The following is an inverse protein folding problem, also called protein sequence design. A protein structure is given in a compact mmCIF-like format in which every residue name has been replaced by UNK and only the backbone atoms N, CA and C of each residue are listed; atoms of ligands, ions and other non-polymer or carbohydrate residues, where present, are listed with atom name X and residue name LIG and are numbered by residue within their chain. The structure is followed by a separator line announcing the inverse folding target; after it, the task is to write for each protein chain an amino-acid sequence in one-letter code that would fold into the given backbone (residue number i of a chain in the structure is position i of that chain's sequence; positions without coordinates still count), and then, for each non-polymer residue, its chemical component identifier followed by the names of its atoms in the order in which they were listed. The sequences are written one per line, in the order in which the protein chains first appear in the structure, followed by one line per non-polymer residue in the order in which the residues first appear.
data_IF_610163996279
#
_entry.id   IF_610163996279
#
_cell.length_a   1.000
_cell.length_b   1.000
_cell.length_c   1.000
_cell.angle_alpha   90.00
_cell.angle_beta   90.00
_cell.angle_gamma   90.00
#
_symmetry.space_group_name_H-M   'P 1'
#
loop_
_entity.id
_entity.type
_entity.pdbx_description
1 polymer ?
#
# COMPACT_ATOMS: atom_id res chain seq x y z
N UNK A 1 13.86 -14.87 -0.52
CA UNK A 1 13.30 -14.84 0.18
C UNK A 1 13.53 -13.60 1.06
N UNK A 2 13.50 -12.39 0.53
CA UNK A 2 13.92 -11.02 1.46
C UNK A 2 12.84 -10.56 2.81
N UNK A 3 13.28 -11.33 3.69
CA UNK A 3 13.12 -10.74 5.44
C UNK A 3 13.59 -9.09 5.58
N UNK A 4 12.27 -8.01 5.48
CA UNK A 4 13.03 -6.86 4.93
C UNK A 4 11.92 -5.57 5.90
N UNK A 5 11.84 -5.14 6.98
CA UNK A 5 11.33 -3.64 7.33
C UNK A 5 10.93 -2.96 5.73
N UNK A 6 9.71 -2.88 5.93
CA UNK A 6 8.94 -1.88 5.06
C UNK A 6 9.38 -0.71 4.54
N UNK A 7 10.65 -1.15 3.53
CA UNK A 7 11.48 0.02 3.02
C UNK A 7 10.73 -0.02 1.67
N UNK A 8 10.34 1.08 0.81
CA UNK A 8 9.65 1.41 -0.30
C UNK A 8 10.45 2.00 -1.11
N UNK A 9 11.69 2.11 -0.66
CA UNK A 9 13.28 2.52 -1.56
C UNK A 9 14.15 1.52 -1.98
N UNK A 10 13.40 0.49 -2.20
CA UNK A 10 14.65 -0.70 -2.97
C UNK A 10 13.88 -0.75 -5.01
N UNK A 11 14.67 -0.43 -5.57
CA UNK A 11 14.70 -0.73 -7.38
C UNK A 11 13.27 -1.80 -7.26
N UNK A 12 11.90 -1.42 -7.19
CA UNK A 12 11.00 -2.61 -7.60
C UNK A 12 10.78 -2.21 -8.97
N UNK A 13 11.30 -3.67 -9.80
CA UNK A 13 10.81 -3.63 -11.09
C UNK A 13 9.08 -3.67 -11.56
N UNK A 14 8.21 -3.89 -10.41
CA UNK A 14 6.90 -4.02 -10.18
C UNK A 14 6.52 -2.82 -9.81
N UNK A 15 5.16 -2.14 -10.29
CA UNK A 15 4.72 -1.04 -9.61
C UNK A 15 3.78 -0.97 -8.61
N UNK A 16 3.76 -2.44 -7.60
CA UNK A 16 3.32 -2.92 -6.80
C UNK A 16 3.86 -3.80 -6.36
N UNK A 17 3.79 -2.89 -4.90
CA UNK A 17 4.01 -3.66 -3.41
C UNK A 17 2.29 -4.39 -2.67
N UNK A 18 3.02 -5.82 -2.08
CA UNK A 18 1.77 -6.29 -1.54
C UNK A 18 2.50 -6.73 -0.07
N UNK A 19 1.86 -6.26 1.10
CA UNK A 19 2.42 -6.32 2.59
C UNK A 19 0.87 -7.37 2.98
N UNK A 20 1.92 -8.47 3.87
CA UNK A 20 1.41 -9.50 4.67
C UNK A 20 1.13 -9.32 5.77
N UNK A 21 0.54 -9.54 7.03
CA UNK A 21 0.59 -9.40 7.99
C UNK A 21 -0.22 -10.22 8.87
N UNK A 22 -0.24 -10.87 9.67
CA UNK A 22 -1.26 -11.71 10.87
C UNK A 22 -2.23 -10.47 11.80
N UNK A 23 -3.43 -10.41 11.66
CA UNK A 23 -4.57 -9.12 12.23
C UNK A 23 -3.89 -9.37 13.29
N UNK A 24 -3.32 -11.23 14.23
CA UNK A 24 -2.55 -10.54 15.74
C UNK A 24 -1.50 -9.86 15.72
N UNK A 25 -1.28 -9.74 14.58
CA UNK A 25 0.55 -9.21 14.86
C UNK A 25 0.83 -7.50 14.34
N UNK A 26 -1.02 -6.90 12.87
CA UNK A 26 -0.67 -5.83 12.94
C UNK A 26 -2.20 -5.53 13.29
N UNK A 27 -2.84 -4.11 14.23
CA UNK A 27 -3.51 -3.68 14.29
C UNK A 27 -4.18 -2.59 12.80
N UNK A 28 -5.51 -2.62 12.79
CA UNK A 28 -5.25 -1.71 11.76
C UNK A 28 -4.61 -0.23 12.03
N UNK A 29 -4.70 0.17 13.35
CA UNK A 29 -3.99 1.56 13.70
C UNK A 29 -2.71 1.41 13.57
N UNK A 30 -1.33 0.20 13.73
CA UNK A 30 -0.58 -0.05 13.41
C UNK A 30 0.01 -0.10 11.87
N UNK A 31 -1.16 -0.34 11.18
CA UNK A 31 -0.76 -0.72 9.75
C UNK A 31 -1.24 0.76 9.42
N UNK A 32 -1.99 1.76 10.27
CA UNK A 32 -2.08 2.88 9.33
C UNK A 32 -0.73 3.69 9.81
N UNK A 33 -0.22 3.51 10.93
CA UNK A 33 1.15 4.36 11.67
C UNK A 33 2.28 3.80 10.62
N UNK A 34 2.15 3.03 10.12
CA UNK A 34 3.53 2.30 9.54
C UNK A 34 3.22 2.73 7.75
N UNK A 35 2.19 2.86 7.22
CA UNK A 35 2.10 3.31 5.73
C UNK A 35 1.76 4.78 5.69
N UNK A 36 1.27 5.60 6.52
CA UNK A 36 1.55 6.81 7.05
C UNK A 36 2.87 7.16 6.89
N UNK A 37 3.47 6.61 7.65
CA UNK A 37 5.44 6.99 8.03
C UNK A 37 6.15 6.96 6.51
N UNK A 38 5.33 5.90 5.87
CA UNK A 38 5.92 5.99 4.42
C UNK A 38 5.44 6.54 3.47
N UNK A 39 4.43 7.28 3.80
CA UNK A 39 3.93 8.44 2.44
C UNK A 39 4.55 9.50 2.61
N UNK A 40 4.76 9.78 3.94
CA UNK A 40 5.87 10.73 4.52
C UNK A 40 7.13 11.14 4.32
N UNK A 41 7.45 9.97 3.78
CA UNK A 41 9.14 9.74 3.31
C UNK A 41 9.71 10.67 1.61
N UNK A 42 8.32 10.65 1.01
CA UNK A 42 8.37 10.73 -0.23
C UNK A 42 8.85 11.91 -0.91
N UNK A 43 9.47 12.16 -1.38
CA UNK A 43 10.36 13.83 -1.97
C UNK A 43 9.39 14.39 -1.95
N UNK A 44 8.53 14.37 -3.21
CA UNK A 44 7.30 14.62 -3.73
C UNK A 44 6.13 15.24 -3.19
N UNK A 45 6.06 16.85 -2.37
CA UNK A 45 5.15 16.70 -1.41
C UNK A 45 3.97 16.93 -2.41
N UNK A 46 4.03 17.36 -3.13
CA UNK A 46 2.51 17.20 -4.19
C UNK A 46 2.06 15.73 -4.72
N UNK A 47 2.43 14.56 -4.25
CA UNK A 47 2.31 13.55 -4.88
C UNK A 47 0.74 13.26 -4.05
N UNK A 48 -0.45 12.85 -5.08
CA UNK A 48 -1.62 12.57 -5.10
C UNK A 48 -1.87 10.90 -4.50
N UNK A 49 -1.90 10.99 -3.31
CA UNK A 49 -2.24 9.62 -2.47
C UNK A 49 -3.75 9.41 -2.57
N UNK A 50 -4.22 8.56 -2.90
CA UNK A 50 -5.45 7.71 -2.31
C UNK A 50 -5.46 6.40 -1.81
N UNK A 51 -6.25 6.42 -0.78
CA UNK A 51 -5.75 5.27 0.18
C UNK A 51 -7.24 4.91 0.83
N UNK A 52 -7.56 3.78 0.26
CA UNK A 52 -9.10 2.88 0.74
C UNK A 52 -8.15 2.07 2.03
N UNK A 53 -9.16 2.18 3.23
CA UNK A 53 -9.39 1.54 3.83
C UNK A 53 -10.92 1.22 4.60
N UNK A 54 -11.01 0.37 5.65
CA UNK A 54 -12.32 -0.21 6.49
C UNK A 54 -12.78 0.94 6.72
N UNK A 55 -11.79 1.29 7.76
CA UNK A 55 -12.42 2.44 9.19
C UNK A 55 -11.61 3.20 8.98
N UNK A 56 -12.13 4.54 9.53
CA UNK A 56 -11.03 5.87 10.02
C UNK A 56 -10.12 6.00 10.97
N UNK A 57 -8.72 6.23 11.14
CA UNK A 57 -7.90 5.81 11.72
C UNK A 57 -8.00 6.49 13.21
N UNK A 58 -7.66 5.68 14.36
CA UNK A 58 -8.50 6.67 15.85
C UNK A 58 -7.29 8.12 16.16
N UNK A 59 -5.97 7.93 15.33
CA UNK A 59 -5.15 8.75 15.94
C UNK A 59 -4.23 9.23 14.29
N UNK A 60 -3.32 10.20 14.42
CA UNK A 60 -2.62 10.25 13.60
C UNK A 60 -1.11 9.76 14.42
N UNK A 61 -0.13 9.30 13.63
CA UNK A 61 0.89 8.67 14.19
C UNK A 61 1.79 10.20 15.05
N UNK A 62 2.17 9.60 16.37
CA UNK A 62 3.04 11.05 17.36
C UNK A 62 4.29 11.10 16.84
N UNK A 63 5.26 10.24 16.09
CA UNK A 63 6.29 10.33 15.81
C UNK A 63 6.59 11.23 14.19
N UNK A 64 4.78 11.18 13.45
CA UNK A 64 4.85 11.96 12.41
C UNK A 64 4.94 13.06 12.69
N UNK A 65 5.42 14.28 12.05
CA UNK A 65 5.32 15.89 11.88
C UNK A 65 4.75 16.41 10.51
N UNK A 66 3.85 15.77 9.62
CA UNK A 66 2.89 15.84 8.74
C UNK A 66 2.97 17.77 8.16
N UNK A 67 3.23 18.29 7.07
CA UNK A 67 3.29 19.18 6.76
C UNK A 67 1.79 19.66 6.25
N UNK A 68 1.32 20.87 6.12
CA UNK A 68 -0.33 20.81 5.86
C UNK A 68 -0.75 20.32 4.29
N UNK A 69 0.38 20.95 3.26
CA UNK A 69 0.66 20.47 2.24
C UNK A 69 0.98 18.68 1.52
N UNK A 70 1.68 17.50 2.59
CA UNK A 70 1.70 16.53 1.93
C UNK A 70 0.18 16.01 3.17
N UNK A 71 -0.36 16.42 4.28
CA UNK A 71 -2.04 16.03 4.18
C UNK A 71 -2.64 16.06 3.02
N UNK A 72 -2.49 17.41 2.51
CA UNK A 72 -3.73 17.87 1.46
C UNK A 72 -3.81 16.83 0.21
N UNK A 73 -2.85 16.16 0.10
CA UNK A 73 -2.24 15.41 -0.96
C UNK A 73 -2.63 13.98 -0.59
N UNK A 74 -3.76 13.49 0.47
CA UNK A 74 -4.23 12.03 1.16
C UNK A 74 -5.28 12.04 1.11
N UNK A 75 -5.94 11.42 0.17
CA UNK A 75 -7.50 11.20 0.12
C UNK A 75 -7.77 10.03 0.78
N UNK A 76 -7.80 9.92 2.30
CA UNK A 76 -9.04 8.62 2.84
C UNK A 76 -10.00 8.22 1.91
N UNK A 77 -10.24 6.83 1.73
CA UNK A 77 -11.62 6.38 1.26
C UNK A 77 -11.62 5.45 2.56
N UNK A 78 -12.96 5.48 3.11
CA UNK A 78 -13.26 4.49 4.25
C UNK A 78 -14.97 3.54 3.35
N UNK A 79 -14.51 2.19 3.25
CA UNK A 79 -14.97 1.36 2.83
C UNK A 79 -16.52 0.89 3.23
N UNK A 80 -16.23 0.59 4.76
CA UNK A 80 -17.12 0.26 5.59
C UNK A 80 -17.98 -1.21 5.51
N UNK A 81 -16.92 -2.03 5.25
CA UNK A 81 -17.23 -3.49 4.69
C UNK A 81 -18.07 -3.73 2.97
N UNK A 82 -17.39 -2.43 2.30
CA UNK A 82 -17.99 -2.30 0.83
C UNK A 82 -16.36 -2.22 -0.01
N UNK A 83 -15.34 -2.64 1.06
CA UNK A 83 -14.31 -2.83 0.07
C UNK A 83 -14.05 -3.27 -1.33
N UNK A 84 -14.30 -4.18 -1.82
CA UNK A 84 -14.43 -4.84 -3.25
C UNK A 84 -14.86 -4.24 -3.97
N UNK A 85 -16.29 -3.43 -3.75
CA UNK A 85 -17.24 -2.44 -4.47
C UNK A 85 -16.55 -1.53 -4.64
N UNK A 86 -16.35 -0.90 -4.19
CA UNK A 86 -15.45 0.45 -3.89
C UNK A 86 -13.85 0.80 -4.89
N UNK A 87 -13.30 -0.32 -4.80
CA UNK A 87 -11.90 -0.88 -5.78
C UNK A 87 -12.33 -1.16 -7.01
N UNK A 88 -13.26 -1.94 -7.03
CA UNK A 88 -13.85 -2.30 -8.59
C UNK A 88 -14.38 -0.78 -9.23
N UNK A 89 -15.24 -0.51 -8.84
CA UNK A 89 -15.76 0.92 -8.77
C UNK A 89 -14.48 2.58 -9.33
N UNK A 90 -13.37 2.19 -8.67
CA UNK A 90 -12.11 2.54 -8.77
C UNK A 90 -11.83 2.63 -10.05
N UNK A 91 -11.73 1.11 -9.81
CA UNK A 91 -10.30 0.64 -11.35
C UNK A 91 -10.92 1.32 -12.68
N UNK A 92 -12.72 1.04 -12.26
CA UNK A 92 -13.44 1.21 -13.95
C UNK A 92 -13.57 2.21 -13.90
N UNK A 93 -13.87 3.28 -13.11
CA UNK A 93 -13.48 4.93 -13.52
C UNK A 93 -12.49 5.51 -13.66
N UNK A 94 -11.16 5.03 -13.43
CA UNK A 94 -9.99 5.31 -12.66
C UNK A 94 -9.17 6.48 -14.40
N UNK A 95 -9.70 6.28 -15.73
CA UNK A 95 -9.63 7.67 -16.76
C UNK A 95 -10.17 8.43 -16.47
N UNK A 96 -11.18 8.64 -15.41
CA UNK A 96 -11.98 9.57 -14.89
C UNK A 96 -11.42 10.55 -13.81
N UNK A 97 -10.61 9.81 -13.17
CA UNK A 97 -10.22 10.27 -12.15
C UNK A 97 -8.90 11.24 -11.88
N UNK A 98 -9.14 11.96 -10.77
CA UNK A 98 -8.26 13.10 -10.89
C UNK A 98 -6.48 12.30 -10.97
N UNK A 99 -5.50 13.00 -11.41
CA UNK A 99 -4.12 12.18 -10.78
C UNK A 99 -3.80 11.84 -9.75
N UNK A 100 -3.85 10.25 -9.65
CA UNK A 100 -3.27 9.65 -8.79
C UNK A 100 -2.03 9.02 -9.24
N UNK A 101 -1.17 9.23 -8.15
CA UNK A 101 0.56 8.81 -7.77
C UNK A 101 0.68 7.58 -7.23
N UNK A 102 -0.41 7.17 -6.37
CA UNK A 102 0.08 6.30 -5.19
C UNK A 102 -1.87 5.66 -5.07
N UNK A 103 -1.93 4.40 -4.72
CA UNK A 103 -2.97 3.52 -4.67
C UNK A 103 -2.62 2.80 -3.27
N UNK A 104 -2.70 2.89 -2.28
CA UNK A 104 -3.09 1.91 -0.90
C UNK A 104 -4.24 1.66 -0.97
N UNK A 105 -4.09 0.12 -0.29
CA UNK A 105 -5.49 -0.85 -0.18
C UNK A 105 -5.28 -1.38 0.95
N UNK A 106 -6.11 -1.48 2.10
CA UNK A 106 -5.77 -2.42 2.96
C UNK A 106 -6.84 -3.04 3.19
N UNK A 107 -6.93 -4.37 2.66
CA UNK A 107 -8.00 -5.27 2.46
C UNK A 107 -8.19 -6.01 4.21
N UNK A 108 -8.94 -6.65 4.86
CA UNK A 108 -9.70 -7.19 5.47
C UNK A 108 -9.67 -8.45 5.03
N UNK A 109 -9.41 -9.47 6.37
CA UNK A 109 -9.60 -10.80 5.83
C UNK A 109 -11.08 -11.44 5.22
N UNK A 110 -12.47 -10.63 5.93
CA UNK A 110 -13.50 -10.48 4.98
C UNK A 110 -13.55 -10.39 3.39
N UNK A 111 -12.33 -8.70 2.81
CA UNK A 111 -12.71 -8.73 1.79
C UNK A 111 -12.13 -10.02 0.76
N UNK A 112 -11.38 -10.73 1.25
CA UNK A 112 -10.24 -11.86 0.18
C UNK A 112 -10.72 -12.84 0.94
N UNK A 113 -11.88 -13.53 1.16
CA UNK A 113 -12.17 -15.16 1.75
C UNK A 113 -11.59 -16.10 1.11
N UNK A 114 -11.37 -16.00 -0.24
CA UNK A 114 -10.53 -17.38 -0.67
C UNK A 114 -9.37 -16.81 -2.08
N UNK A 115 -8.69 -17.60 -2.53
CA UNK A 115 -7.66 -17.47 -3.22
C UNK A 115 -7.96 -16.96 -4.35
N UNK A 116 -9.29 -17.33 -5.34
CA UNK A 116 -10.05 -17.02 -6.41
C UNK A 116 -9.88 -15.10 -6.11
N UNK A 117 -10.28 -15.02 -4.82
CA UNK A 117 -10.85 -13.48 -5.11
C UNK A 117 -9.41 -12.68 -4.82
N UNK A 118 -8.47 -13.15 -4.22
CA UNK A 118 -7.27 -12.68 -4.51
C UNK A 118 -6.53 -12.38 -5.54
N UNK A 119 -6.46 -13.54 -6.34
CA UNK A 119 -6.18 -13.36 -7.84
C UNK A 119 -6.87 -12.56 -8.52
N UNK A 120 -8.39 -12.29 -8.95
CA UNK A 120 -8.72 -11.47 -9.50
C UNK A 120 -9.04 -9.91 -8.88
N UNK A 121 -8.46 -9.71 -7.77
CA UNK A 121 -8.26 -8.46 -7.16
C UNK A 121 -7.10 -7.89 -7.61
N UNK A 122 -5.68 -8.86 -7.44
CA UNK A 122 -4.67 -8.07 -7.19
C UNK A 122 -4.48 -8.12 -9.21
N UNK A 123 -5.07 -8.89 -10.09
CA UNK A 123 -5.54 -8.75 -11.48
C UNK A 123 -5.52 -7.76 -12.01
N UNK A 124 -6.75 -6.98 -11.39
CA UNK A 124 -7.51 -5.68 -11.25
C UNK A 124 -6.35 -4.58 -10.45
N UNK A 125 -6.15 -4.75 -9.48
CA UNK A 125 -5.13 -3.58 -9.15
C UNK A 125 -3.85 -3.70 -9.90
N UNK A 126 -3.47 -4.76 -9.94
CA UNK A 126 -2.28 -4.34 -11.37
C UNK A 126 -2.50 -4.13 -12.30
N UNK A 127 -3.41 -3.82 -13.27
CA UNK A 127 -4.00 -2.82 -14.31
C UNK A 127 -4.64 -1.44 -13.62
N UNK A 128 -4.98 -1.37 -12.77
CA UNK A 128 -4.67 -0.17 -12.02
C UNK A 128 -3.39 0.88 -11.35
N UNK A 129 -2.31 0.07 -10.93
CA UNK A 129 -1.32 0.48 -11.28
C UNK A 129 0.17 0.72 -12.32
N UNK A 130 -0.37 -0.19 -13.05
CA UNK A 130 0.60 0.06 -14.46
C UNK A 130 -0.42 1.33 -15.22
N UNK A 131 -1.94 1.68 -15.49
CA UNK A 131 -2.38 2.58 -15.54
C UNK A 131 -1.85 4.10 -14.76
N UNK A 132 -1.62 3.91 -13.57
CA UNK A 132 -1.11 4.99 -12.61
C UNK A 132 0.32 5.26 -13.03
N UNK A 133 1.20 3.90 -13.21
CA UNK A 133 2.66 4.32 -13.68
C UNK A 133 2.82 5.12 -14.86
N UNK A 134 1.91 4.46 -16.21
CA UNK A 134 1.62 4.83 -17.39
C UNK A 134 1.46 6.68 -17.25
N UNK A 135 0.74 7.16 -16.28
CA UNK A 135 -0.10 8.53 -16.39
C UNK A 135 0.55 9.36 -15.58
N UNK A 136 1.82 8.61 -14.77
CA UNK A 136 2.43 9.58 -13.78
C UNK A 136 3.55 10.52 -14.54
N UNK A 137 2.94 11.58 -14.10
CA UNK A 137 3.99 12.77 -14.88
C UNK A 137 5.36 12.61 -13.83
N UNK A 138 6.07 11.77 -14.34
CA UNK A 138 7.88 11.88 -13.89
C UNK A 138 8.35 13.06 -14.26
N UNK A 139 8.54 14.57 -13.54
CA UNK A 139 9.57 15.44 -13.56
C UNK A 139 10.66 14.97 -14.69
N UNK A 140 10.60 15.52 -15.71
CA UNK A 140 11.73 15.24 -16.83
C UNK A 140 13.65 15.81 -16.36
N UNK A 141 13.68 16.51 -15.23
CA UNK A 141 14.73 17.00 -14.77
C UNK A 141 15.27 16.56 -13.40
N UNK A 142 14.35 15.58 -12.61
CA UNK A 142 15.22 15.18 -11.84
C UNK A 142 15.67 13.60 -11.95
N UNK A 143 16.94 13.63 -11.58
CA UNK A 143 17.71 12.27 -11.42
C UNK A 143 17.65 11.59 -10.38
N UNK A 144 16.48 11.87 -9.86
CA UNK A 144 15.65 11.36 -8.30
C UNK A 144 14.47 10.88 -8.54
N UNK A 145 13.75 10.40 -9.69
CA UNK A 145 12.68 9.40 -9.98
C UNK A 145 12.48 9.08 -8.36
N UNK A 146 10.91 9.11 -7.79
CA UNK A 146 10.48 8.69 -6.57
C UNK A 146 10.56 7.36 -7.13
N UNK A 147 11.26 6.52 -6.21
CA UNK A 147 11.44 4.93 -6.29
C UNK A 147 10.10 4.23 -5.87
N UNK A 148 8.74 5.26 -5.44
CA UNK A 148 8.09 4.73 -5.11
C UNK A 148 7.01 3.89 -5.65
N UNK A 149 6.56 3.09 -5.71
CA UNK A 149 5.46 2.33 -5.94
C UNK A 149 3.95 2.69 -6.92
N UNK A 150 3.29 2.39 -7.70
CA UNK A 150 2.25 2.68 -7.82
C UNK A 150 1.01 2.32 -7.03
N UNK A 151 1.36 1.13 -6.60
CA UNK A 151 0.19 0.72 -5.86
C UNK A 151 1.13 -0.25 -4.46
N UNK A 152 0.27 0.13 -3.43
CA UNK A 152 0.24 -1.15 -2.04
C UNK A 152 -0.79 -1.63 -1.78
N UNK A 153 -0.72 -3.07 -1.76
CA UNK A 153 -2.10 -3.23 -1.09
C UNK A 153 -1.42 -4.25 0.44
N UNK A 154 -2.04 -3.93 1.43
CA UNK A 154 -1.97 -4.52 2.44
C UNK A 154 -3.22 -5.94 2.46
N UNK A 155 -2.91 -7.19 2.82
CA UNK A 155 -3.53 -8.27 3.03
C UNK A 155 -3.40 -8.95 4.65
N UNK A 156 -4.80 -8.87 4.95
CA UNK A 156 -4.31 -9.69 6.25
C UNK A 156 -5.00 -11.44 6.17
N UNK A 157 -4.78 -11.61 5.67
CA UNK A 157 -5.45 -13.24 5.96
C UNK A 157 -5.34 -14.45 6.32
N UNK A 158 -5.88 -15.18 7.35
CA UNK A 158 -5.93 -16.07 8.56
C UNK A 158 -4.84 -17.26 7.75
N UNK A 159 -4.67 -17.66 6.36
CA UNK A 159 -4.14 -18.47 5.72
C UNK A 159 -2.75 -17.97 4.75
N UNK A 160 -1.64 -17.83 5.13
CA UNK A 160 -0.68 -17.13 4.84
C UNK A 160 -0.13 -18.01 3.71
N UNK A 161 -0.24 -18.82 3.69
CA UNK A 161 0.59 -19.26 2.39
C UNK A 161 0.27 -19.21 1.24
N UNK A 162 -1.13 -20.01 0.53
CA UNK A 162 -2.02 -20.13 -0.35
C UNK A 162 -2.14 -18.39 -1.16
N UNK A 163 -2.14 -17.83 -0.24
CA UNK A 163 -2.50 -16.16 -0.60
C UNK A 163 -0.84 -15.60 -1.08
N UNK A 164 -0.16 -15.97 -0.44
CA UNK A 164 1.84 -15.86 -0.93
C UNK A 164 1.81 -16.42 -2.70
N UNK A 165 1.65 -17.52 -2.44
CA UNK A 165 1.80 -18.24 -3.66
C UNK A 165 1.26 -17.30 -5.29
N UNK A 166 0.21 -17.18 -4.88
CA UNK A 166 -1.01 -15.99 -5.98
C UNK A 166 -0.05 -14.94 -6.20
N UNK A 167 -0.11 -14.05 -5.18
CA UNK A 167 0.42 -13.09 -5.14
C UNK A 167 1.52 -12.81 -6.14
N UNK A 168 2.39 -13.63 -5.87
CA UNK A 168 3.41 -14.02 -6.89
C UNK A 168 3.89 -13.95 -8.30
N UNK A 169 2.19 -14.14 -8.65
CA UNK A 169 1.93 -14.20 -9.89
C UNK A 169 2.13 -12.43 -10.23
N UNK A 170 1.38 -11.82 -9.67
CA UNK A 170 1.43 -10.15 -9.81
C UNK A 170 2.33 -9.53 -9.27
N UNK A 171 3.34 -9.54 -8.19
CA UNK A 171 4.40 -8.44 -7.51
C UNK A 171 5.58 -9.68 -7.35
N UNK A 172 6.68 -9.04 -7.52
CA UNK A 172 7.79 -9.72 -7.24
C UNK A 172 8.15 -8.85 -6.08
N UNK A 173 7.25 -8.07 -5.53
CA UNK A 173 7.65 -7.36 -4.06
C UNK A 173 6.40 -7.59 -3.24
N UNK A 174 6.86 -8.89 -2.39
CA UNK A 174 5.61 -9.30 -1.19
C UNK A 174 6.80 -9.05 -0.32
N UNK A 175 6.08 -8.67 0.78
CA UNK A 175 6.78 -7.99 2.27
C UNK A 175 5.65 -8.26 3.08
N UNK A 176 6.79 -9.35 4.44
CA UNK A 176 6.14 -10.28 5.48
C UNK A 176 6.10 -9.26 6.82
N UNK A 177 4.82 -8.70 7.38
CA UNK A 177 5.61 -7.41 8.40
C UNK A 177 4.71 -8.45 9.29
N UNK A 178 6.15 -8.54 10.37
CA UNK A 178 6.00 -9.10 11.49
C UNK A 178 6.15 -8.07 12.84
N UNK A 179 4.89 -8.30 13.46
CA UNK A 179 5.04 -7.41 14.92
C UNK A 179 6.12 -6.84 15.24
N UNK A 180 5.98 -5.36 15.62
CA UNK A 180 6.92 -4.50 16.64
C UNK A 180 7.47 -5.35 17.70
N UNK A 181 8.07 -6.35 17.61
CA UNK A 181 8.71 -7.10 18.93
C UNK A 181 9.88 -7.58 17.97
N UNK A 182 10.74 -6.64 17.29
CA UNK A 182 12.17 -6.71 17.22
C UNK A 182 12.94 -5.17 16.76
N UNK A 183 12.96 -4.51 18.09
CA UNK A 183 13.54 -3.45 17.76
C UNK A 183 14.50 -3.07 18.75
N UNK A 184 15.47 -4.47 19.35
CA UNK A 184 16.46 -4.46 19.57
C UNK A 184 18.15 -4.11 19.12
N UNK A 185 18.85 -3.68 18.88
CA UNK A 185 20.13 -3.11 18.84
C UNK A 185 20.81 -4.37 17.58
N UNK A 186 20.67 -4.18 16.49
CA UNK A 186 21.55 -5.15 15.95
C UNK A 186 22.36 -4.47 15.36
N UNK A 187 23.31 -2.96 15.87
CA UNK A 187 24.50 -1.78 15.24
C UNK A 187 24.36 -1.01 16.91
N UNK A 188 25.11 -2.03 17.78
CA UNK A 188 25.90 -1.68 18.85
C UNK A 188 26.58 -3.16 18.67
N UNK A 189 28.16 -3.17 17.70
CA UNK A 189 28.80 -4.57 18.13
C UNK A 189 29.54 -4.88 16.65
#
# INVERSE_FOLDING_TARGET
MRFANLKLNSTIGSGIVVGFASLDELSPDDAFDLLFAECLKGKNPSREIVWYRDERPSRIPMDCRPTVAQLSCIHLRYSHGQMIAAITSFCANIHCSKQVDLLIVEFLESDIPHEASCAALLALLSDAARWIQQHRQVAIDDGNADDLPSLVALIRPNNMFDHLMITSLYTDCIVLIESKSIVVDALDG
#
